data_IF_243404516481
#
_entry.id   IF_243404516481
#
_cell.length_a   1.000
_cell.length_b   1.000
_cell.length_c   1.000
_cell.angle_alpha   90.00
_cell.angle_beta   90.00
_cell.angle_gamma   90.00
#
_symmetry.space_group_name_H-M   'P 1'
#
loop_
_entity.id
_entity.type
_entity.pdbx_description
1 polymer ?
#
# COMPACT_ATOMS: atom_id res chain seq x y z
N UNK A 1 -4.27 -21.15 -4.32
CA UNK A 1 -4.16 -19.52 -4.01
C UNK A 1 -2.97 -18.91 -3.48
N UNK A 2 -2.32 -18.17 -4.45
CA UNK A 2 -1.18 -17.73 -4.55
C UNK A 2 -1.09 -16.95 -3.15
N UNK A 3 0.08 -16.89 -1.74
CA UNK A 3 0.35 -16.21 -1.29
C UNK A 3 0.32 -14.92 -1.25
N UNK A 4 -0.16 -14.00 -0.69
CA UNK A 4 0.27 -12.24 -0.67
C UNK A 4 0.58 -11.77 -0.82
N UNK A 5 1.87 -10.88 -1.23
CA UNK A 5 2.65 -9.73 -1.22
C UNK A 5 3.26 -9.27 -0.14
N UNK A 6 2.20 -9.23 1.18
CA UNK A 6 2.13 -8.57 2.44
C UNK A 6 1.09 -9.64 3.14
N UNK A 7 1.22 -9.88 4.55
CA UNK A 7 -0.22 -10.28 5.59
C UNK A 7 -1.20 -9.52 5.37
N UNK A 8 -1.93 -10.49 5.92
CA UNK A 8 -3.70 -10.25 5.92
C UNK A 8 -3.62 -8.85 6.68
N UNK A 9 -4.19 -7.97 6.07
CA UNK A 9 -4.79 -6.80 6.82
C UNK A 9 -3.90 -5.57 5.89
N UNK A 10 -3.18 -5.50 5.30
CA UNK A 10 -1.96 -4.68 4.50
C UNK A 10 -1.99 -5.18 2.46
N UNK A 11 -1.82 -4.15 2.12
CA UNK A 11 -2.08 -3.91 0.50
C UNK A 11 -0.79 -3.33 0.35
N UNK A 12 -0.19 -3.91 -0.70
CA UNK A 12 0.75 -3.27 -1.73
C UNK A 12 -0.28 -2.52 -2.66
N UNK A 13 -0.19 -0.95 -2.69
CA UNK A 13 -0.58 -0.76 -3.68
C UNK A 13 0.50 0.00 -4.82
N UNK A 14 0.41 -0.98 -5.81
CA UNK A 14 1.49 -0.24 -6.71
C UNK A 14 0.77 0.67 -7.99
N UNK A 15 -0.49 0.93 -7.78
CA UNK A 15 -0.94 2.27 -8.65
C UNK A 15 -0.91 3.39 -8.58
N UNK A 16 0.15 3.79 -9.94
CA UNK A 16 1.10 4.95 -9.73
C UNK A 16 0.34 6.12 -10.11
N UNK A 17 -0.97 6.13 -10.66
CA UNK A 17 -1.80 6.90 -11.63
C UNK A 17 -3.13 6.97 -10.83
N UNK A 18 -3.34 6.20 -9.73
CA UNK A 18 -4.84 6.10 -9.04
C UNK A 18 -6.04 5.93 -10.39
N UNK A 19 -5.59 5.58 -11.58
CA UNK A 19 -7.16 5.51 -12.52
C UNK A 19 -7.15 3.94 -12.52
N UNK A 20 -7.05 2.88 -11.58
CA UNK A 20 -7.78 1.80 -11.08
C UNK A 20 -7.56 0.50 -11.83
N UNK A 21 -7.52 -0.42 -11.22
CA UNK A 21 -7.53 -2.21 -12.11
C UNK A 21 -5.72 -2.34 -12.33
N UNK A 22 -5.47 -2.55 -11.60
CA UNK A 22 -3.95 -3.61 -12.04
C UNK A 22 -4.67 -4.87 -12.34
N UNK A 23 -4.25 -5.44 -13.54
CA UNK A 23 -4.71 -7.26 -14.06
C UNK A 23 -3.58 -7.70 -13.87
N UNK A 24 -3.44 -9.01 -13.26
CA UNK A 24 -2.60 -9.96 -12.94
C UNK A 24 -2.30 -11.11 -13.95
N UNK A 25 -3.14 -11.88 -14.19
CA UNK A 25 -3.16 -12.86 -15.01
C UNK A 25 -4.03 -12.87 -16.19
N UNK A 26 -3.17 -13.07 -17.69
CA UNK A 26 -4.03 -13.45 -18.91
C UNK A 26 -4.43 -15.13 -19.24
N UNK A 27 -5.21 -15.41 -19.38
CA UNK A 27 -5.15 -17.11 -19.71
C UNK A 27 -5.86 -16.84 -21.29
N UNK A 28 -4.75 -17.72 -21.78
CA UNK A 28 -5.28 -18.32 -23.37
C UNK A 28 -5.82 -18.74 -23.44
N UNK A 29 -7.06 -18.91 -24.33
CA UNK A 29 -7.61 -20.32 -24.93
C UNK A 29 -8.05 -20.05 -26.29
N UNK A 30 -8.66 -20.97 -27.11
CA UNK A 30 -8.96 -20.62 -28.61
C UNK A 30 -9.76 -19.93 -28.74
N UNK A 31 -11.10 -19.32 -28.25
CA UNK A 31 -11.79 -18.77 -28.43
C UNK A 31 -11.15 -17.54 -27.66
N UNK A 32 -11.37 -17.21 -26.32
CA UNK A 32 -11.02 -16.42 -25.40
C UNK A 32 -9.86 -16.27 -24.59
N UNK A 33 -9.34 -14.96 -24.47
CA UNK A 33 -9.08 -14.59 -23.57
C UNK A 33 -9.24 -13.86 -22.03
N UNK A 34 -9.19 -14.40 -20.78
CA UNK A 34 -9.87 -13.96 -19.96
C UNK A 34 -8.45 -13.19 -18.93
N UNK A 35 -8.98 -12.21 -18.52
CA UNK A 35 -7.93 -11.39 -18.09
C UNK A 35 -8.26 -11.46 -16.35
N UNK A 36 -7.60 -11.69 -15.40
CA UNK A 36 -7.85 -11.76 -14.00
C UNK A 36 -7.42 -10.01 -13.36
N UNK A 37 -8.04 -9.62 -12.68
CA UNK A 37 -7.88 -8.14 -12.02
C UNK A 37 -7.23 -8.67 -10.90
N UNK A 38 -6.79 -7.28 -10.12
CA UNK A 38 -6.68 -7.52 -8.15
C UNK A 38 -7.23 -7.66 -7.30
N UNK A 39 -8.46 -7.82 -8.00
CA UNK A 39 -9.69 -8.07 -7.44
C UNK A 39 -9.93 -9.62 -7.28
N UNK A 40 -9.22 -10.56 -7.96
CA UNK A 40 -9.91 -11.21 -8.60
C UNK A 40 -11.50 -11.41 -9.41
N UNK A 41 -11.59 -10.40 -10.16
CA UNK A 41 -12.54 -10.29 -11.02
C UNK A 41 -11.86 -10.78 -12.34
N UNK A 42 -13.06 -11.42 -13.16
CA UNK A 42 -12.36 -12.39 -14.38
C UNK A 42 -12.75 -11.21 -15.98
N UNK A 43 -12.16 -10.81 -16.81
CA UNK A 43 -12.51 -10.18 -18.21
C UNK A 43 -12.75 -10.73 -19.41
N UNK A 44 -13.44 -10.97 -19.78
CA UNK A 44 -13.69 -11.94 -20.92
C UNK A 44 -13.62 -11.30 -22.30
N UNK A 45 -12.20 -11.39 -23.22
CA UNK A 45 -11.98 -10.49 -24.26
C UNK A 45 -12.42 -11.95 -25.37
N UNK A 46 -13.16 -11.96 -26.20
CA UNK A 46 -13.40 -13.05 -26.99
C UNK A 46 -13.14 -13.01 -28.34
N UNK A 47 -12.42 -13.83 -29.28
CA UNK A 47 -11.82 -13.27 -30.72
C UNK A 47 -12.70 -13.00 -31.57
N UNK A 48 -12.69 -12.09 -32.72
CA UNK A 48 -13.62 -11.83 -33.64
C UNK A 48 -12.80 -12.64 -34.98
N UNK A 49 -14.21 -13.00 -35.61
CA UNK A 49 -13.99 -13.66 -36.95
C UNK A 49 -13.30 -12.80 -37.57
N UNK A 50 -13.17 -11.31 -38.05
CA UNK A 50 -11.79 -10.55 -38.73
C UNK A 50 -10.36 -10.18 -37.99
N UNK A 51 -10.18 -11.32 -36.85
CA UNK A 51 -9.05 -10.87 -36.09
C UNK A 51 -9.23 -10.30 -34.92
N UNK A 52 -8.44 -10.25 -33.98
CA UNK A 52 -8.36 -9.48 -32.43
C UNK A 52 -9.48 -9.82 -31.69
N UNK A 53 -9.60 -9.04 -30.65
CA UNK A 53 -10.51 -9.53 -29.59
C UNK A 53 -11.56 -8.49 -29.08
N UNK A 54 -12.82 -8.63 -28.86
CA UNK A 54 -13.55 -7.75 -28.23
C UNK A 54 -13.75 -7.68 -27.11
N UNK A 55 -13.88 -6.72 -26.64
CA UNK A 55 -13.75 -6.52 -24.95
C UNK A 55 -15.02 -6.88 -24.50
N UNK A 56 -15.24 -7.25 -23.16
CA UNK A 56 -16.64 -7.75 -22.44
C UNK A 56 -17.15 -6.43 -22.27
N UNK A 57 -19.08 -6.61 -22.28
CA UNK A 57 -19.51 -5.77 -22.10
C UNK A 57 -19.26 -3.88 -20.69
N UNK A 58 -19.25 -2.84 -21.44
CA UNK A 58 -19.01 -1.92 -20.33
C UNK A 58 -17.75 -1.10 -20.67
N UNK A 59 -16.75 -2.27 -20.86
CA UNK A 59 -15.07 -2.02 -21.18
C UNK A 59 -15.16 -1.80 -22.42
N UNK A 60 -14.03 -0.98 -23.18
CA UNK A 60 -13.13 -0.79 -24.14
C UNK A 60 -11.93 -1.07 -24.77
N UNK A 61 -11.33 -1.86 -23.65
CA UNK A 61 -9.81 -2.27 -23.57
C UNK A 61 -9.60 -3.18 -25.04
N UNK A 62 -8.47 -2.64 -25.51
CA UNK A 62 -7.68 -3.14 -27.00
C UNK A 62 -6.58 -4.25 -26.75
N UNK A 63 -7.06 -5.45 -26.90
CA UNK A 63 -6.08 -6.95 -26.35
C UNK A 63 -5.24 -7.23 -27.65
N UNK A 64 -4.16 -7.29 -27.61
CA UNK A 64 -3.54 -8.46 -28.89
C UNK A 64 -3.16 -9.52 -28.27
N UNK A 65 -2.92 -10.59 -29.01
CA UNK A 65 -1.57 -12.31 -29.00
C UNK A 65 -0.83 -12.11 -30.16
N UNK A 66 0.24 -11.79 -29.65
CA UNK A 66 1.55 -12.21 -30.52
C UNK A 66 1.82 -13.50 -30.82
N UNK A 67 2.85 -14.09 -31.57
CA UNK A 67 2.95 -15.24 -31.80
C UNK A 67 3.89 -16.27 -30.85
N UNK A 68 4.14 -15.43 -29.64
CA UNK A 68 4.84 -15.92 -29.09
C UNK A 68 4.67 -16.19 -27.65
N UNK A 69 2.99 -15.97 -28.15
CA UNK A 69 2.07 -16.19 -26.63
C UNK A 69 1.68 -15.00 -25.82
N UNK A 70 2.46 -13.89 -25.97
CA UNK A 70 2.73 -12.55 -25.12
C UNK A 70 1.21 -12.08 -25.49
N UNK A 71 0.66 -11.36 -24.50
CA UNK A 71 -0.70 -10.60 -24.35
C UNK A 71 -0.63 -9.09 -23.62
N UNK A 72 -0.87 -8.63 -24.81
CA UNK A 72 -0.82 -7.09 -24.37
C UNK A 72 -2.10 -6.87 -24.42
N UNK A 73 -2.74 -6.16 -23.37
CA UNK A 73 -3.71 -5.01 -23.25
C UNK A 73 -3.11 -3.83 -22.94
N UNK A 74 -4.89 -3.15 -23.84
CA UNK A 74 -4.49 -1.48 -23.66
C UNK A 74 -5.85 -0.91 -23.23
N UNK A 75 -6.24 -0.47 -22.44
CA UNK A 75 -7.06 0.12 -20.99
C UNK A 75 -7.00 0.94 -20.81
N UNK A 76 -7.89 2.73 -21.05
CA UNK A 76 -7.63 4.13 -20.69
C UNK A 76 -5.94 4.21 -21.15
N UNK A 77 -5.83 4.61 -20.34
CA UNK A 77 -3.89 5.14 -20.77
C UNK A 77 -3.07 4.13 -20.27
N UNK A 78 -3.24 2.73 -20.25
CA UNK A 78 -2.62 1.47 -19.16
C UNK A 78 -2.38 0.96 -20.28
N UNK A 79 -1.19 0.52 -20.57
CA UNK A 79 -0.82 -1.06 -21.13
C UNK A 79 -0.11 -2.09 -20.30
N UNK A 80 -0.50 -3.12 -20.36
CA UNK A 80 -0.51 -4.67 -19.55
C UNK A 80 0.25 -5.17 -20.57
N UNK A 81 1.42 -5.68 -20.17
CA UNK A 81 1.82 -7.33 -20.87
C UNK A 81 1.98 -8.32 -20.08
N UNK A 82 1.66 -9.17 -20.67
CA UNK A 82 2.07 -10.62 -19.80
C UNK A 82 2.53 -11.40 -20.84
N UNK A 83 3.06 -11.94 -20.24
CA UNK A 83 4.30 -13.42 -20.73
C UNK A 83 3.32 -14.72 -21.40
N UNK A 84 3.86 -15.45 -21.76
CA UNK A 84 3.20 -16.67 -22.74
C UNK A 84 2.92 -17.36 -21.44
N UNK A 85 3.21 -17.74 -20.32
CA UNK A 85 2.75 -18.30 -19.17
C UNK A 85 1.80 -17.45 -18.27
N UNK A 86 1.11 -16.33 -18.69
CA UNK A 86 -0.11 -15.84 -18.54
C UNK A 86 0.13 -14.62 -17.37
N UNK A 87 1.42 -14.35 -16.92
CA UNK A 87 1.62 -13.38 -15.64
C UNK A 87 1.64 -12.03 -16.34
N UNK A 88 1.69 -11.21 -15.42
CA UNK A 88 1.90 -9.80 -15.73
C UNK A 88 3.84 -9.64 -16.03
N UNK A 89 4.28 -9.14 -16.90
CA UNK A 89 5.26 -8.68 -16.96
C UNK A 89 6.06 -7.37 -16.81
N UNK A 90 4.76 -6.38 -17.72
CA UNK A 90 4.96 -4.94 -17.38
C UNK A 90 3.43 -4.45 -17.37
N UNK A 91 3.94 -3.05 -17.00
CA UNK A 91 2.38 -2.01 -16.95
C UNK A 91 3.01 -0.63 -17.01
N UNK A 92 2.61 0.05 -18.18
CA UNK A 92 3.42 1.48 -18.34
C UNK A 92 2.11 2.58 -18.67
N UNK A 93 1.96 3.54 -18.71
CA UNK A 93 1.64 4.55 -19.57
C UNK A 93 1.22 5.07 -20.98
N UNK A 94 1.19 4.93 -21.96
CA UNK A 94 0.73 5.09 -22.98
C UNK A 94 0.82 6.71 -23.75
N UNK A 95 0.11 7.56 -22.57
CA UNK A 95 0.09 9.12 -23.15
C UNK A 95 1.87 9.38 -23.29
N UNK A 96 2.55 8.78 -22.66
CA UNK A 96 3.93 8.92 -22.88
C UNK A 96 5.05 7.75 -23.69
N UNK A 97 4.16 7.34 -24.86
CA UNK A 97 4.91 6.57 -26.22
C UNK A 97 6.24 7.76 -26.57
N UNK A 98 5.94 8.74 -26.75
CA UNK A 98 6.81 9.29 -27.71
C UNK A 98 7.69 9.96 -27.12
N UNK A 99 7.69 10.20 -25.66
CA UNK A 99 8.43 11.07 -24.88
C UNK A 99 9.04 10.51 -23.46
N UNK A 100 8.95 9.10 -23.13
CA UNK A 100 8.65 8.23 -21.88
C UNK A 100 9.13 8.88 -20.43
N UNK A 101 8.14 9.12 -19.87
CA UNK A 101 8.32 10.03 -18.24
C UNK A 101 7.31 8.99 -17.64
N UNK A 102 6.48 8.67 -17.77
CA UNK A 102 5.52 7.60 -17.37
C UNK A 102 6.46 6.47 -16.34
N UNK A 103 6.69 6.23 -15.14
CA UNK A 103 7.01 5.40 -14.80
C UNK A 103 6.83 3.75 -15.41
N UNK A 104 7.58 3.02 -15.27
CA UNK A 104 7.90 1.39 -15.83
C UNK A 104 7.78 0.40 -14.60
N UNK A 105 6.29 -0.08 -14.35
CA UNK A 105 5.91 -1.15 -13.72
C UNK A 105 6.76 -3.19 -14.15
N UNK A 106 7.93 -3.23 -13.77
CA UNK A 106 8.46 -4.58 -13.90
C UNK A 106 7.96 -5.41 -13.01
N UNK A 107 7.52 -6.71 -13.23
CA UNK A 107 7.29 -8.24 -12.86
C UNK A 107 8.18 -9.04 -12.82
N UNK A 108 8.12 -9.78 -11.46
CA UNK A 108 8.45 -11.57 -12.08
C UNK A 108 8.07 -12.25 -10.90
N UNK A 109 8.68 -13.62 -10.98
CA UNK A 109 8.36 -15.03 -10.51
C UNK A 109 7.05 -15.59 -10.56
N UNK A 110 6.55 -16.61 -9.47
CA UNK A 110 6.03 -16.90 -9.56
C UNK A 110 5.79 -17.37 -7.79
N UNK A 111 4.27 -16.68 -7.72
CA UNK A 111 3.66 -15.87 -8.04
C UNK A 111 4.17 -14.68 -8.78
N UNK A 112 3.49 -13.90 -9.78
CA UNK A 112 4.07 -12.68 -10.26
C UNK A 112 4.07 -11.56 -8.94
N UNK A 113 4.99 -10.92 -9.19
CA UNK A 113 5.32 -9.61 -7.78
C UNK A 113 6.59 -8.12 -8.66
N UNK A 114 5.73 -7.25 -8.08
CA UNK A 114 6.38 -6.25 -8.73
C UNK A 114 7.87 -5.91 -8.14
N UNK A 115 9.05 -6.06 -9.28
CA UNK A 115 9.85 -6.14 -8.88
C UNK A 115 10.93 -5.36 -8.82
N UNK A 116 10.55 -3.94 -9.71
CA UNK A 116 11.22 -2.73 -10.22
C UNK A 116 9.96 -1.72 -10.58
N UNK A 117 10.29 -0.67 -10.19
CA UNK A 117 9.61 0.52 -10.50
C UNK A 117 10.59 1.48 -10.95
N UNK A 118 10.65 1.59 -12.54
CA UNK A 118 11.62 2.33 -13.48
C UNK A 118 11.20 3.70 -13.69
N UNK A 119 12.10 4.78 -13.62
CA UNK A 119 12.04 5.99 -14.20
C UNK A 119 13.12 5.96 -15.69
N UNK A 120 12.21 6.01 -16.70
CA UNK A 120 12.70 5.86 -18.02
C UNK A 120 13.41 6.94 -18.37
N UNK A 121 12.90 7.87 -18.01
CA UNK A 121 14.08 9.64 -18.36
C UNK A 121 15.08 9.57 -17.47
N UNK A 122 15.51 9.43 -15.70
CA UNK A 122 16.50 9.20 -15.01
C UNK A 122 17.25 7.74 -15.46
N UNK A 123 16.56 6.60 -15.43
CA UNK A 123 17.32 5.41 -15.63
C UNK A 123 16.88 5.28 -13.97
N UNK A 124 16.56 5.83 -13.00
CA UNK A 124 16.71 5.61 -11.91
C UNK A 124 15.47 4.16 -11.57
N UNK A 125 15.71 2.89 -10.52
CA UNK A 125 14.68 2.39 -10.24
C UNK A 125 14.73 2.29 -8.75
N UNK A 126 13.59 1.44 -8.58
CA UNK A 126 13.27 1.27 -7.05
C UNK A 126 13.06 -0.69 -7.25
N UNK A 127 13.78 -1.31 -6.20
CA UNK A 127 13.66 -2.90 -6.37
C UNK A 127 12.65 -3.27 -5.00
N UNK A 128 12.27 -3.91 -5.33
CA UNK A 128 11.33 -4.80 -4.34
C UNK A 128 12.20 -6.32 -4.27
N UNK A 129 12.49 -6.66 -3.11
CA UNK A 129 12.62 -8.13 -2.61
C UNK A 129 11.72 -8.68 -1.59
N UNK A 130 11.51 -10.06 -2.30
CA UNK A 130 10.40 -10.65 -1.49
C UNK A 130 11.53 -12.13 -0.84
N UNK A 131 10.92 -12.62 0.82
CA UNK A 131 11.35 -14.11 0.72
C UNK A 131 10.33 -14.99 -0.34
N UNK A 132 11.81 -15.20 -1.01
CA UNK A 132 11.27 -16.23 -2.23
C UNK A 132 13.01 -16.93 -2.70
N UNK A 133 12.95 -18.12 -3.34
CA UNK A 133 14.09 -18.46 -3.62
C UNK A 133 14.92 -17.51 -4.95
N UNK A 134 16.06 -17.21 -4.33
CA UNK A 134 17.12 -16.50 -5.11
C UNK A 134 17.00 -14.95 -5.09
N UNK A 135 16.13 -14.61 -4.42
CA UNK A 135 16.45 -13.39 -3.61
C UNK A 135 16.88 -13.08 -2.13
N UNK A 136 17.61 -11.87 -2.31
CA UNK A 136 18.68 -11.41 -1.22
C UNK A 136 17.73 -10.84 -0.03
N UNK A 137 16.62 -11.52 0.41
CA UNK A 137 15.74 -10.59 1.35
C UNK A 137 15.90 -9.79 2.05
N UNK A 138 16.33 -9.74 3.19
CA UNK A 138 17.43 -8.17 4.24
C UNK A 138 18.99 -7.69 3.52
N UNK A 139 19.13 -8.22 2.29
CA UNK A 139 20.36 -7.58 1.95
C UNK A 139 21.23 -8.22 2.79
N UNK A 140 21.54 -9.13 3.84
CA UNK A 140 22.48 -9.32 4.81
C UNK A 140 22.44 -8.86 5.86
N UNK A 141 21.51 -7.69 6.14
CA UNK A 141 20.85 -7.62 7.55
C UNK A 141 20.33 -8.21 8.38
N UNK A 142 20.67 -8.03 9.33
CA UNK A 142 20.11 -9.06 10.53
C UNK A 142 18.80 -8.50 11.12
N UNK A 143 17.89 -9.93 11.35
CA UNK A 143 17.00 -9.10 12.18
C UNK A 143 16.86 -8.85 13.59
N UNK A 144 16.28 -7.68 13.94
CA UNK A 144 16.38 -7.48 15.60
C UNK A 144 15.89 -8.26 16.26
N UNK A 145 16.45 -8.26 17.74
CA UNK A 145 15.65 -8.97 18.50
C UNK A 145 14.57 -9.22 18.86
N UNK A 146 13.86 -10.17 18.50
CA UNK A 146 12.44 -10.03 19.14
C UNK A 146 11.24 -10.23 17.50
N UNK A 147 12.39 -10.04 16.66
CA UNK A 147 11.52 -10.48 14.78
C UNK A 147 11.86 -12.08 14.05
N UNK A 148 11.27 -12.10 13.46
CA UNK A 148 11.41 -13.35 12.42
C UNK A 148 12.84 -13.43 11.80
N UNK A 149 13.77 -14.31 11.76
CA UNK A 149 15.06 -14.08 10.46
C UNK A 149 14.51 -13.77 9.14
N UNK A 150 13.22 -14.08 8.74
CA UNK A 150 12.45 -14.41 7.51
C UNK A 150 11.40 -13.75 7.90
N UNK A 151 10.35 -13.52 6.36
CA UNK A 151 9.10 -13.21 6.42
C UNK A 151 8.51 -14.20 6.37
N UNK A 152 7.16 -14.34 6.47
CA UNK A 152 6.45 -15.49 5.52
C UNK A 152 7.05 -16.28 4.09
N UNK A 153 6.86 -16.91 3.41
CA UNK A 153 7.58 -17.28 2.19
C UNK A 153 6.63 -16.32 1.54
N UNK A 154 7.18 -15.85 0.26
CA UNK A 154 6.48 -15.05 -0.56
C UNK A 154 6.47 -13.38 -0.42
N UNK A 155 6.30 -12.81 0.92
CA UNK A 155 6.29 -11.84 1.21
C UNK A 155 7.65 -10.39 0.81
N UNK A 156 7.02 -9.34 0.38
CA UNK A 156 8.07 -8.18 0.67
C UNK A 156 8.55 -8.00 2.15
N UNK A 157 10.51 -8.06 1.90
CA UNK A 157 10.59 -7.78 2.78
C UNK A 157 11.45 -6.71 2.80
N UNK A 158 12.33 -5.94 1.56
CA UNK A 158 12.78 -4.86 1.30
C UNK A 158 12.45 -4.14 -0.29
N UNK A 159 12.61 -2.96 0.36
CA UNK A 159 12.69 -2.09 -0.74
C UNK A 159 14.03 -1.56 -0.97
N UNK A 160 14.62 -1.49 -1.96
CA UNK A 160 16.14 -0.99 -2.16
C UNK A 160 15.73 0.18 -3.05
N UNK A 161 16.34 1.31 -3.27
CA UNK A 161 16.42 2.79 -3.68
C UNK A 161 17.44 2.94 -4.55
N UNK A 162 17.15 3.94 -5.32
CA UNK A 162 18.14 4.12 -6.74
C UNK A 162 19.17 5.06 -5.88
N UNK A 163 19.59 5.41 -4.89
CA UNK A 163 20.31 6.07 -4.18
C UNK A 163 21.04 5.49 -3.37
N UNK A 164 20.68 3.53 -3.00
CA UNK A 164 21.62 2.84 -2.37
C UNK A 164 20.81 2.80 -1.14
N UNK A 165 19.73 3.34 -0.62
CA UNK A 165 19.34 3.31 0.38
C UNK A 165 18.69 2.93 0.56
N UNK A 166 17.54 2.06 1.70
CA UNK A 166 16.78 0.56 1.71
C UNK A 166 15.83 0.91 2.89
N UNK A 167 14.31 0.40 2.44
CA UNK A 167 13.38 0.24 3.77
C UNK A 167 13.44 -1.16 3.57
N UNK A 168 13.02 -1.59 5.08
CA UNK A 168 13.01 -3.05 5.53
C UNK A 168 11.25 -3.12 6.12
N UNK A 169 10.73 -4.47 5.94
CA UNK A 169 9.86 -4.76 6.91
C UNK A 169 10.14 -5.92 7.33
N UNK A 170 10.05 -6.08 8.70
CA UNK A 170 10.42 -6.22 9.65
C UNK A 170 8.84 -7.24 10.36
N UNK A 171 8.97 -8.88 10.15
CA UNK A 171 8.00 -9.53 10.63
C UNK A 171 8.45 -10.12 12.06
N UNK A 172 7.49 -10.18 12.78
CA UNK A 172 7.44 -10.97 14.22
C UNK A 172 6.22 -11.74 14.05
N UNK A 173 6.60 -12.89 14.39
CA UNK A 173 4.96 -14.29 14.26
C UNK A 173 4.42 -14.13 12.78
N UNK A 174 5.10 -14.30 12.03
CA UNK A 174 4.75 -13.92 10.58
C UNK A 174 3.63 -12.60 10.31
N UNK A 175 3.45 -11.99 11.62
CA UNK A 175 2.89 -10.25 10.84
C UNK A 175 3.88 -9.35 10.93
N UNK A 176 3.94 -8.22 9.72
CA UNK A 176 4.70 -6.96 9.48
C UNK A 176 4.51 -6.39 11.01
N UNK A 177 5.62 -6.32 11.74
CA UNK A 177 6.01 -5.39 12.94
C UNK A 177 6.77 -4.31 12.86
N UNK A 178 7.51 -4.35 11.67
CA UNK A 178 7.77 -2.68 11.99
C UNK A 178 8.03 -2.45 10.19
N UNK A 179 7.85 -0.74 10.14
CA UNK A 179 8.85 -0.76 8.47
C UNK A 179 10.06 0.35 9.24
N UNK A 180 11.07 0.16 8.86
CA UNK A 180 12.40 0.50 8.67
C UNK A 180 12.40 1.46 7.54
N UNK A 181 12.44 2.82 7.32
CA UNK A 181 12.86 3.18 6.60
C UNK A 181 14.48 4.12 6.34
N UNK A 182 15.68 4.41 5.06
CA UNK A 182 16.74 4.80 5.20
C UNK A 182 16.73 5.88 6.28
N UNK A 183 17.84 5.98 7.35
CA UNK A 183 18.45 6.89 8.46
C UNK A 183 17.72 5.77 9.58
N UNK A 184 17.80 4.88 9.78
CA UNK A 184 17.11 4.09 10.67
C UNK A 184 15.57 4.90 11.63
N UNK A 185 15.07 5.27 10.39
CA UNK A 185 13.31 5.83 10.76
C UNK A 185 12.62 4.95 11.06
N UNK A 186 12.10 4.65 12.52
CA UNK A 186 11.22 3.68 12.35
C UNK A 186 9.64 3.59 12.21
N UNK A 187 8.75 2.79 12.54
CA UNK A 187 7.04 2.85 12.29
C UNK A 187 7.39 1.30 12.86
N UNK A 188 6.84 0.94 14.02
CA UNK A 188 6.26 -0.06 14.80
C UNK A 188 5.00 -0.34 14.79
N UNK A 189 4.42 -1.36 14.81
CA UNK A 189 2.76 -2.05 14.86
C UNK A 189 2.55 -2.83 16.03
N UNK A 190 1.74 -3.02 16.86
CA UNK A 190 1.02 -4.01 17.78
C UNK A 190 0.05 -4.30 17.35
N UNK A 191 -0.24 -5.86 17.44
CA UNK A 191 -1.92 -6.16 17.32
C UNK A 191 -2.09 -6.88 18.63
N UNK A 192 -3.16 -7.05 18.54
CA UNK A 192 -4.43 -7.22 19.98
C UNK A 192 -4.45 -9.11 20.03
N UNK A 193 -4.34 -9.61 21.49
CA UNK A 193 -4.48 -10.94 21.32
C UNK A 193 -5.16 -11.36 19.85
N UNK A 194 -6.16 -10.91 19.82
CA UNK A 194 -7.52 -11.24 18.69
C UNK A 194 -6.79 -10.82 17.45
N UNK A 195 -6.07 -10.23 17.01
CA UNK A 195 -5.67 -10.19 15.50
C UNK A 195 -5.15 -9.20 15.06
N UNK A 196 -6.03 -7.99 15.46
CA UNK A 196 -6.03 -6.96 14.28
C UNK A 196 -5.52 -5.89 15.06
N UNK A 197 -4.66 -4.86 14.09
CA UNK A 197 -3.83 -3.36 15.04
C UNK A 197 -4.20 -3.13 16.07
N UNK A 198 -4.04 -3.09 17.25
CA UNK A 198 -4.48 -2.52 18.34
C UNK A 198 -3.02 -0.89 18.60
N UNK A 199 -2.14 -0.75 17.82
CA UNK A 199 -1.39 0.14 18.50
C UNK A 199 -0.09 0.58 17.27
N UNK A 200 0.17 1.94 17.28
CA UNK A 200 0.83 2.30 16.32
C UNK A 200 2.14 3.39 16.94
N UNK A 201 2.94 3.02 16.46
CA UNK A 201 4.73 3.85 17.61
C UNK A 201 5.17 5.01 15.98
N UNK A 202 4.87 5.78 15.49
CA UNK A 202 5.73 6.14 14.76
C UNK A 202 6.77 6.55 15.16
N UNK A 203 7.88 7.24 13.89
CA UNK A 203 9.38 7.19 14.42
C UNK A 203 9.57 8.99 15.49
N UNK A 204 9.14 9.40 15.19
CA UNK A 204 9.01 10.46 16.36
C UNK A 204 9.01 9.65 17.77
N UNK A 205 7.41 8.89 18.04
CA UNK A 205 7.71 8.13 19.36
C UNK A 205 8.72 7.10 19.61
N UNK A 206 9.08 6.51 18.58
CA UNK A 206 10.30 5.75 18.20
C UNK A 206 11.30 6.37 19.05
N UNK A 207 11.95 7.37 18.23
CA UNK A 207 13.41 8.50 19.03
C UNK A 207 13.15 8.51 20.44
N UNK A 208 12.39 9.16 20.64
CA UNK A 208 11.41 9.72 22.47
C UNK A 208 11.95 7.82 23.46
N UNK A 209 11.33 6.74 22.22
CA UNK A 209 11.60 5.52 23.10
C UNK A 209 12.82 5.26 23.38
N UNK A 210 14.14 5.31 22.37
CA UNK A 210 15.65 5.18 22.40
C UNK A 210 16.26 5.65 23.38
N UNK A 211 15.91 7.25 23.19
CA UNK A 211 16.58 7.96 24.46
C UNK A 211 16.36 8.25 26.00
N UNK A 212 15.18 7.48 26.09
CA UNK A 212 14.63 8.01 27.27
C UNK A 212 14.63 5.89 27.48
N UNK A 213 15.41 4.83 27.81
CA UNK A 213 14.93 3.56 28.00
C UNK A 213 15.17 3.20 30.01
N UNK A 214 15.51 4.36 30.18
CA UNK A 214 15.85 3.90 32.11
C UNK A 214 14.42 4.36 32.54
N UNK A 215 14.04 5.13 32.42
CA UNK A 215 13.09 6.02 33.10
C UNK A 215 11.41 5.20 32.52
N UNK A 216 11.30 3.73 32.04
CA UNK A 216 9.94 3.08 30.87
C UNK A 216 9.94 2.06 32.10
N UNK A 217 10.50 1.57 33.61
CA UNK A 217 10.15 0.08 34.11
C UNK A 217 9.23 0.95 35.02
N UNK A 218 8.63 1.29 35.08
CA UNK A 218 6.97 2.09 35.75
C UNK A 218 5.91 2.97 34.88
N UNK A 219 6.11 3.16 33.82
CA UNK A 219 5.42 3.75 33.16
C UNK A 219 4.73 3.69 31.80
N UNK A 220 3.28 3.37 31.89
CA UNK A 220 2.99 2.47 30.49
C UNK A 220 3.22 3.11 29.40
N UNK A 221 3.00 2.62 27.93
CA UNK A 221 3.98 2.99 27.01
C UNK A 221 2.74 3.73 26.70
N UNK A 222 3.25 4.90 25.54
CA UNK A 222 2.48 5.69 24.91
C UNK A 222 2.51 4.86 23.45
N UNK A 223 1.52 4.33 23.19
CA UNK A 223 0.46 4.04 22.20
C UNK A 223 -0.49 4.88 21.66
N UNK A 224 -0.29 5.08 20.76
CA UNK A 224 -1.84 5.23 20.24
C UNK A 224 -2.50 4.63 19.62
N UNK A 225 -3.39 3.97 20.53
CA UNK A 225 -4.48 3.01 20.67
C UNK A 225 -5.18 3.24 19.89
N UNK A 226 -5.50 2.57 18.51
CA UNK A 226 -6.83 2.77 17.81
C UNK A 226 -7.58 1.57 18.46
N UNK A 227 -8.60 2.81 19.41
CA UNK A 227 -9.83 2.12 19.99
C UNK A 227 -10.70 2.77 19.33
N UNK A 228 -11.94 1.72 18.46
CA UNK A 228 -12.64 2.90 17.77
C UNK A 228 -13.82 2.53 18.72
N UNK A 229 -13.98 3.73 19.31
CA UNK A 229 -14.93 4.18 20.30
C UNK A 229 -16.34 4.28 19.16
N UNK A 230 -17.27 3.79 19.72
CA UNK A 230 -18.80 3.52 18.85
C UNK A 230 -19.36 4.33 19.82
N UNK A 231 -19.67 5.91 20.22
CA UNK A 231 -21.00 6.36 20.96
C UNK A 231 -21.53 7.29 20.45
N UNK A 232 -22.83 7.02 19.65
CA UNK A 232 -23.79 8.05 19.41
C UNK A 232 -24.38 8.98 20.03
N UNK A 233 -24.58 10.30 19.86
CA UNK A 233 -25.25 11.34 19.94
C UNK A 233 -25.36 12.51 19.26
N UNK A 234 -26.60 13.49 19.28
CA UNK A 234 -26.96 14.09 18.30
C UNK A 234 -26.37 15.37 18.36
N UNK A 235 -27.06 16.53 17.42
CA UNK A 235 -26.47 17.68 17.02
C UNK A 235 -27.08 18.77 17.56
N UNK A 236 -26.38 19.91 18.23
CA UNK A 236 -25.93 21.58 18.22
C UNK A 236 -25.42 22.57 17.82
N UNK A 237 -25.77 23.11 17.01
CA UNK A 237 -25.05 24.46 15.78
C UNK A 237 -23.84 25.15 16.60
N UNK A 238 -23.36 25.81 15.56
CA UNK A 238 -22.54 26.85 15.41
C UNK A 238 -21.34 27.54 15.74
N UNK A 239 -20.44 27.73 14.82
CA UNK A 239 -19.06 29.25 14.73
C UNK A 239 -17.99 28.44 13.53
N UNK A 240 -18.12 29.67 12.83
CA UNK A 240 -17.29 29.57 11.30
C UNK A 240 -16.17 30.48 11.88
N UNK A 241 -14.79 30.13 10.70
CA UNK A 241 -13.76 30.42 10.09
C UNK A 241 -12.62 29.95 10.27
N UNK A 242 -11.48 30.01 9.70
CA UNK A 242 -11.25 29.91 8.36
C UNK A 242 -9.51 29.09 7.87
N UNK A 243 -9.86 29.41 6.38
CA UNK A 243 -8.26 28.39 5.35
C UNK A 243 -6.87 29.46 5.41
N UNK A 244 -6.02 28.26 5.66
CA UNK A 244 -4.92 28.23 4.59
C UNK A 244 -3.89 26.61 4.91
N UNK A 245 -3.25 26.06 3.99
CA UNK A 245 -2.17 26.18 3.16
C UNK A 245 -2.82 24.89 2.91
N UNK A 246 -2.19 25.11 1.33
CA UNK A 246 -1.72 23.87 0.41
C UNK A 246 -0.25 23.51 0.42
N UNK A 247 -0.07 22.10 -0.24
CA UNK A 247 0.80 21.76 -1.10
C UNK A 247 1.96 20.66 -0.37
N UNK A 248 2.40 19.24 -0.58
CA UNK A 248 3.00 18.87 -0.95
C UNK A 248 2.91 17.33 -1.24
N UNK A 249 3.16 17.17 -2.80
CA UNK A 249 2.94 15.90 -2.94
C UNK A 249 4.20 15.03 -3.36
N UNK A 250 4.51 14.19 -2.75
CA UNK A 250 5.79 13.03 -3.20
C UNK A 250 5.69 11.98 -2.92
N UNK A 251 6.10 10.99 -4.20
CA UNK A 251 5.39 10.01 -4.22
C UNK A 251 6.11 8.70 -2.90
N UNK A 252 5.21 8.46 -1.52
CA UNK A 252 5.14 7.65 -0.83
C UNK A 252 4.29 6.65 -1.65
N UNK A 253 5.34 5.23 -1.52
CA UNK A 253 4.73 4.11 -1.67
C UNK A 253 3.77 4.20 -0.30
N UNK A 254 2.52 3.89 -0.25
CA UNK A 254 1.25 4.35 0.79
C UNK A 254 1.25 3.23 1.09
N UNK A 255 1.88 2.43 2.51
CA UNK A 255 1.09 0.89 2.84
C UNK A 255 -0.14 1.35 3.65
N UNK A 256 -1.16 1.53 2.98
CA UNK A 256 -2.80 1.90 3.73
C UNK A 256 -3.45 0.46 3.90
N UNK A 257 -3.78 0.74 5.20
CA UNK A 257 -5.22 -0.12 5.81
C UNK A 257 -6.36 -0.18 5.63
N UNK A 258 -6.85 -0.33 4.87
CA UNK A 258 -8.28 0.14 4.12
C UNK A 258 -9.33 0.47 5.19
N UNK A 259 -9.65 1.51 5.35
CA UNK A 259 -10.50 2.31 5.75
C UNK A 259 -12.33 1.81 5.35
N UNK A 260 -12.81 0.89 5.90
CA UNK A 260 -14.40 1.18 5.20
C UNK A 260 -15.07 2.63 5.55
N UNK A 261 -15.13 3.19 4.43
CA UNK A 261 -16.21 4.26 3.57
C UNK A 261 -17.40 4.86 4.90
N UNK A 262 -17.02 6.16 5.05
CA UNK A 262 -18.46 6.57 5.44
C UNK A 262 -17.91 8.04 5.62
N UNK A 263 -18.33 9.19 4.49
CA UNK A 263 -18.43 10.36 4.16
C UNK A 263 -19.09 11.70 5.36
N UNK A 264 -18.15 12.49 6.22
CA UNK A 264 -18.66 13.80 6.12
C UNK A 264 -18.94 14.28 7.65
N UNK A 265 -18.09 15.05 8.31
CA UNK A 265 -18.54 16.19 9.05
C UNK A 265 -18.77 15.73 10.53
N UNK A 266 -17.41 16.22 11.47
CA UNK A 266 -17.72 16.81 13.24
C UNK A 266 -16.80 18.14 12.88
N UNK A 267 -17.44 19.42 13.96
CA UNK A 267 -16.46 20.02 14.39
C UNK A 267 -17.09 20.14 16.28
N UNK A 268 -15.90 20.46 17.07
CA UNK A 268 -16.02 19.94 18.36
C UNK A 268 -16.35 21.62 19.11
N UNK A 269 -16.16 21.92 20.24
CA UNK A 269 -16.40 22.81 21.04
C UNK A 269 -17.57 23.18 22.05
N UNK A 270 -17.29 23.04 23.32
CA UNK A 270 -17.79 23.68 24.87
C UNK A 270 -17.80 24.96 24.83
N UNK A 271 -18.34 25.82 25.94
CA UNK A 271 -18.07 25.16 27.36
C UNK A 271 -19.92 25.81 28.14
N UNK A 272 -19.50 25.15 29.41
CA UNK A 272 -20.42 25.65 30.86
C UNK A 272 -20.00 26.84 31.72
N UNK A 273 -20.63 27.58 32.30
CA UNK A 273 -20.65 27.90 33.89
C UNK A 273 -21.51 27.79 34.49
N UNK A 274 -22.13 28.12 35.64
CA UNK A 274 -20.80 28.11 36.91
C UNK A 274 -21.97 28.28 38.49
N UNK A 275 -21.69 27.55 39.05
CA UNK A 275 -22.18 27.11 39.88
C UNK A 275 -21.91 28.85 41.02
N UNK A 276 -23.57 28.74 41.96
CA UNK A 276 -24.01 30.21 42.89
C UNK A 276 -22.89 29.81 43.67
N UNK A 277 -22.20 30.49 44.50
CA UNK A 277 -21.84 30.89 46.08
C UNK A 277 -22.34 32.43 46.42
N UNK A 278 -23.33 32.14 47.27
CA UNK A 278 -23.31 33.78 47.94
C UNK A 278 -22.46 33.69 49.13
N UNK A 279 -21.73 35.17 49.62
CA UNK A 279 -21.10 35.82 50.99
C UNK A 279 -21.89 37.49 51.40
N UNK A 280 -22.55 37.29 51.75
CA UNK A 280 -23.43 38.97 52.15
C UNK A 280 -22.29 39.46 53.06
N UNK A 281 -21.37 40.50 52.71
CA UNK A 281 -20.86 41.39 53.57
C UNK A 281 -21.69 42.34 54.08
N UNK A 282 -21.42 42.43 55.60
CA UNK A 282 -21.95 43.44 56.55
C UNK A 282 -21.05 43.69 57.54
N UNK A 283 -20.43 45.02 57.65
CA UNK A 283 -19.42 45.99 58.46
C UNK A 283 -18.32 45.01 59.08
#
# INVERSE_FOLDING_TARGET
>A
MDAPALPKGWTLSADLDGSGGTYTEAKVTDQNIVLTDGTGAKHTYTKQSAGGYKAPEGEDGILALDSGGRVTLTEGSDVYVFRADGKLDTQANMQDSRKPAALNNVYDGFPSRLKEIRDPVSQRSHTLHYNRPGDACYGGATAPAGFDALPPAQMLCRISYWDGTETRLWYGSGRLTRVENPGSDTTSYSYAPTGPLDGLRDSAAADWVAIDAANRAGHGELHRSLRRTHREQAPGERGLRTASDAERVAARASLSVRPGESNQLCRCGRPHPGDRVRHEGGL
#
